data_IF_197832173066
#
_entry.id   IF_197832173066
#
_cell.length_a   1.000
_cell.length_b   1.000
_cell.length_c   1.000
_cell.angle_alpha   90.00
_cell.angle_beta   90.00
_cell.angle_gamma   90.00
#
_symmetry.space_group_name_H-M   'P 1'
#
loop_
_entity.id
_entity.type
_entity.pdbx_description
1 polymer ?
#
# COMPACT_ATOMS: atom_id res chain seq x y z
N UNK A 1 11.01 -81.68 -27.39
CA UNK A 1 11.62 -80.70 -27.66
C UNK A 1 11.38 -79.35 -27.25
N UNK A 2 11.51 -78.52 -25.85
CA UNK A 2 10.89 -77.62 -24.91
C UNK A 2 11.91 -76.56 -25.39
N UNK A 3 11.02 -75.81 -25.78
CA UNK A 3 11.71 -74.33 -25.98
C UNK A 3 11.40 -73.58 -25.05
N UNK A 4 12.32 -72.95 -24.27
CA UNK A 4 12.89 -72.34 -23.48
C UNK A 4 12.03 -70.22 -23.65
N UNK A 5 11.51 -70.29 -23.39
CA UNK A 5 11.16 -68.13 -23.02
C UNK A 5 12.04 -67.37 -22.66
N UNK A 6 12.77 -66.43 -22.86
CA UNK A 6 13.60 -65.95 -22.17
C UNK A 6 12.60 -64.36 -21.71
N UNK A 7 12.40 -63.94 -20.84
CA UNK A 7 11.89 -62.81 -20.24
C UNK A 7 12.73 -61.56 -20.43
N UNK A 8 12.49 -60.59 -21.33
CA UNK A 8 12.74 -59.30 -21.96
C UNK A 8 12.64 -58.67 -20.85
N UNK A 9 13.46 -58.28 -19.15
CA UNK A 9 13.96 -57.16 -18.58
C UNK A 9 13.83 -55.66 -19.34
N UNK A 10 12.37 -54.95 -19.46
CA UNK A 10 12.27 -53.52 -20.13
C UNK A 10 12.87 -52.91 -19.00
N UNK A 11 13.33 -52.36 -18.70
CA UNK A 11 14.77 -51.43 -18.04
C UNK A 11 14.07 -50.06 -18.15
N UNK A 12 13.49 -49.54 -17.11
CA UNK A 12 12.74 -48.16 -16.73
C UNK A 12 13.82 -47.37 -16.96
N UNK A 13 13.52 -45.99 -17.73
CA UNK A 13 14.79 -44.84 -18.08
C UNK A 13 15.14 -43.74 -16.49
N UNK A 14 14.80 -44.45 -15.23
CA UNK A 14 14.76 -43.20 -14.34
C UNK A 14 15.40 -43.58 -13.56
N UNK A 15 16.48 -44.56 -13.20
CA UNK A 15 17.51 -45.03 -12.09
C UNK A 15 19.04 -44.36 -12.33
N UNK A 16 19.26 -43.14 -13.41
CA UNK A 16 20.54 -42.61 -13.42
C UNK A 16 21.17 -41.07 -13.01
N UNK A 17 19.42 -40.32 -12.36
CA UNK A 17 19.65 -39.58 -12.18
C UNK A 17 20.27 -39.48 -10.18
N UNK A 18 21.27 -40.33 -9.63
CA UNK A 18 21.09 -40.14 -8.25
C UNK A 18 22.55 -40.95 -7.84
N UNK A 19 23.60 -40.25 -8.70
CA UNK A 19 24.87 -41.27 -8.84
C UNK A 19 25.54 -40.14 -8.72
N UNK A 20 25.92 -39.04 -8.49
CA UNK A 20 27.25 -37.86 -8.58
C UNK A 20 27.15 -36.92 -7.13
N UNK A 21 26.95 -37.86 -5.79
CA UNK A 21 27.34 -37.61 -4.31
C UNK A 21 28.70 -37.68 -4.54
N UNK A 22 29.50 -36.64 -4.54
CA UNK A 22 30.85 -36.45 -4.54
C UNK A 22 31.28 -37.35 -2.91
N UNK A 23 32.25 -38.09 -2.65
CA UNK A 23 32.73 -38.65 -1.65
C UNK A 23 33.04 -37.66 -0.60
N UNK A 24 33.05 -37.68 0.38
CA UNK A 24 33.24 -36.99 2.03
C UNK A 24 34.71 -36.52 1.82
N UNK A 25 34.63 -34.96 2.29
CA UNK A 25 35.15 -35.03 3.65
C UNK A 25 36.55 -34.42 3.25
N UNK A 26 36.66 -33.71 1.82
CA UNK A 26 37.98 -32.58 1.85
C UNK A 26 36.93 -31.25 2.80
N UNK A 27 38.08 -31.10 3.86
CA UNK A 27 38.42 -29.96 4.37
C UNK A 27 38.69 -28.53 3.16
N UNK A 28 37.97 -28.35 2.63
CA UNK A 28 38.13 -26.99 1.75
C UNK A 28 38.77 -25.80 2.75
N UNK A 29 39.91 -25.74 2.60
CA UNK A 29 40.42 -25.11 3.35
C UNK A 29 39.76 -23.48 3.32
N UNK A 30 39.85 -22.39 4.27
CA UNK A 30 39.51 -21.21 4.50
C UNK A 30 40.10 -20.43 3.19
N UNK A 31 39.07 -19.91 2.51
CA UNK A 31 39.36 -19.18 1.57
C UNK A 31 40.35 -17.71 2.18
N UNK A 32 41.57 -17.66 1.30
CA UNK A 32 42.16 -16.07 2.56
C UNK A 32 41.16 -15.14 2.01
N UNK A 33 40.87 -13.96 2.83
CA UNK A 33 40.03 -12.54 2.56
C UNK A 33 40.12 -11.99 1.41
N UNK A 34 41.22 -12.20 0.34
CA UNK A 34 41.38 -11.59 -0.76
C UNK A 34 40.36 -12.30 -2.10
N UNK A 35 40.85 -13.98 -1.53
CA UNK A 35 40.27 -14.83 -2.50
C UNK A 35 38.49 -14.76 -1.98
N UNK A 36 38.07 -14.62 -1.02
CA UNK A 36 36.30 -14.22 -0.60
C UNK A 36 36.06 -13.10 -1.40
N UNK A 37 36.69 -11.64 -1.60
CA UNK A 37 36.19 -10.64 -1.63
C UNK A 37 36.53 -10.76 -3.47
N UNK A 38 37.15 -11.35 -3.92
CA UNK A 38 37.15 -11.64 -5.42
C UNK A 38 36.19 -12.56 -6.31
N UNK A 39 35.69 -13.69 -4.87
CA UNK A 39 34.34 -14.48 -5.41
C UNK A 39 33.05 -13.77 -5.10
N UNK A 40 33.49 -12.79 -4.23
CA UNK A 40 31.68 -11.80 -4.11
C UNK A 40 31.72 -10.41 -4.63
N UNK A 41 33.24 -9.94 -5.27
CA UNK A 41 32.56 -8.88 -5.79
C UNK A 41 32.02 -9.10 -7.37
N UNK A 42 32.10 -10.54 -7.86
CA UNK A 42 31.70 -10.87 -9.23
C UNK A 42 30.57 -10.63 -9.40
N UNK A 43 29.44 -10.59 -10.12
CA UNK A 43 27.72 -10.96 -9.99
C UNK A 43 27.71 -12.29 -10.43
N UNK A 44 26.82 -12.94 -9.93
CA UNK A 44 26.93 -14.07 -9.99
C UNK A 44 25.98 -14.26 -11.00
N UNK A 45 26.89 -14.62 -12.34
CA UNK A 45 26.43 -14.97 -13.54
C UNK A 45 25.19 -16.35 -13.59
N UNK A 46 24.24 -16.03 -13.61
CA UNK A 46 22.96 -17.04 -13.33
C UNK A 46 22.72 -18.37 -14.97
N UNK A 47 23.49 -18.63 -15.05
CA UNK A 47 23.40 -19.76 -16.28
C UNK A 47 21.72 -20.36 -16.28
N UNK A 48 20.77 -19.33 -16.97
CA UNK A 48 19.40 -20.17 -17.69
C UNK A 48 19.68 -21.07 -18.31
N UNK A 49 19.15 -22.41 -18.21
CA UNK A 49 19.38 -23.43 -19.56
C UNK A 49 18.13 -23.14 -20.57
N UNK A 50 19.28 -23.08 -21.52
CA UNK A 50 18.19 -22.80 -22.91
C UNK A 50 17.78 -23.63 -23.16
N UNK A 51 16.50 -24.04 -23.30
CA UNK A 51 15.42 -24.96 -24.01
C UNK A 51 15.40 -24.95 -25.27
N UNK A 52 15.83 -26.05 -25.87
CA UNK A 52 16.40 -26.09 -27.51
C UNK A 52 14.49 -25.94 -28.20
N UNK A 53 14.05 -24.82 -28.47
CA UNK A 53 12.82 -24.76 -29.29
C UNK A 53 12.55 -25.68 -30.50
N UNK A 54 11.54 -26.57 -29.87
CA UNK A 54 11.12 -27.46 -31.03
C UNK A 54 10.16 -26.87 -32.06
N UNK A 55 11.06 -27.06 -33.22
CA UNK A 55 10.51 -26.27 -34.22
C UNK A 55 8.45 -26.79 -33.88
N UNK A 56 7.09 -26.13 -34.12
CA UNK A 56 5.84 -26.51 -34.64
C UNK A 56 5.63 -27.22 -35.96
N UNK A 57 5.30 -28.26 -36.44
CA UNK A 57 5.20 -28.67 -38.05
C UNK A 57 5.19 -27.51 -38.72
N UNK A 58 4.24 -26.38 -38.85
CA UNK A 58 4.02 -25.30 -39.52
C UNK A 58 5.38 -24.64 -39.56
N UNK A 59 6.32 -24.57 -38.81
CA UNK A 59 7.64 -23.94 -38.95
C UNK A 59 8.86 -24.62 -39.27
N UNK A 60 8.47 -25.34 -39.71
CA UNK A 60 9.27 -26.75 -41.01
C UNK A 60 9.36 -25.87 -42.33
N UNK A 61 10.50 -25.86 -43.03
CA UNK A 61 10.58 -25.20 -44.25
C UNK A 61 10.06 -26.62 -45.18
N UNK A 62 9.37 -26.23 -46.06
CA UNK A 62 8.88 -27.10 -47.53
C UNK A 62 7.38 -27.87 -47.18
N UNK A 63 7.00 -28.49 -48.07
CA UNK A 63 5.31 -28.80 -48.26
C UNK A 63 5.16 -29.92 -47.74
N UNK A 64 4.41 -29.90 -46.27
CA UNK A 64 4.45 -31.22 -45.78
C UNK A 64 4.11 -32.55 -46.21
N UNK A 65 4.29 -33.65 -45.11
CA UNK A 65 4.24 -35.06 -46.38
C UNK A 65 2.63 -35.49 -45.97
N UNK A 66 2.61 -36.00 -47.23
CA UNK A 66 1.38 -36.84 -47.15
C UNK A 66 0.49 -37.54 -46.04
N UNK A 67 1.76 -38.17 -44.83
CA UNK A 67 0.87 -38.63 -43.76
C UNK A 67 1.00 -37.39 -42.55
N UNK A 68 1.64 -36.10 -42.97
CA UNK A 68 1.54 -35.32 -42.08
C UNK A 68 -0.03 -34.17 -42.34
N UNK A 69 -0.22 -34.13 -43.72
CA UNK A 69 -1.28 -33.65 -44.08
C UNK A 69 -2.54 -34.47 -43.33
N UNK A 70 -3.15 -35.82 -43.48
CA UNK A 70 -3.81 -36.70 -42.75
C UNK A 70 -3.85 -36.13 -41.71
N UNK A 71 -2.52 -35.93 -40.41
CA UNK A 71 -2.66 -35.95 -39.34
C UNK A 71 -3.51 -34.07 -39.14
N UNK A 72 -3.08 -33.36 -39.66
CA UNK A 72 -3.48 -32.18 -39.82
C UNK A 72 -5.10 -31.63 -39.95
N UNK A 73 -5.44 -33.01 -41.05
CA UNK A 73 -7.04 -32.60 -41.63
C UNK A 73 -7.58 -32.86 -40.48
N UNK A 74 -7.35 -34.55 -39.44
CA UNK A 74 -7.73 -34.89 -38.42
C UNK A 74 -7.74 -34.00 -36.92
N UNK A 75 -6.80 -33.21 -37.37
CA UNK A 75 -6.68 -32.21 -36.38
C UNK A 75 -7.27 -30.98 -36.43
N UNK A 76 -7.91 -30.68 -37.59
CA UNK A 76 -8.34 -29.26 -38.12
C UNK A 76 -9.73 -29.88 -37.94
N UNK A 77 -10.45 -30.53 -38.13
CA UNK A 77 -11.94 -31.54 -37.83
C UNK A 77 -11.71 -31.42 -36.29
N UNK A 78 -11.47 -31.35 -35.62
CA UNK A 78 -11.67 -31.10 -34.13
C UNK A 78 -11.28 -29.73 -33.51
N UNK A 79 -9.78 -29.58 -34.04
CA UNK A 79 -9.90 -27.58 -33.59
C UNK A 79 -10.53 -26.57 -34.06
N UNK A 80 -10.35 -26.94 -35.37
CA UNK A 80 -10.59 -25.48 -36.50
C UNK A 80 -12.62 -26.03 -36.49
N UNK A 81 -13.27 -26.65 -35.68
CA UNK A 81 -14.33 -26.19 -35.48
C UNK A 81 -14.71 -25.13 -34.31
N UNK A 82 -15.60 -24.10 -34.39
CA UNK A 82 -15.99 -22.41 -33.86
C UNK A 82 -16.35 -22.96 -32.42
N UNK A 83 -15.13 -22.75 -31.44
CA UNK A 83 -15.93 -23.62 -30.08
C UNK A 83 -16.63 -22.25 -29.64
N UNK A 84 -17.97 -22.71 -29.00
CA UNK A 84 -18.51 -22.14 -28.20
C UNK A 84 -18.14 -21.59 -27.40
N UNK A 85 -17.98 -20.54 -27.31
CA UNK A 85 -17.05 -19.28 -25.93
C UNK A 85 -18.53 -19.45 -24.95
N UNK A 86 -18.17 -20.76 -24.14
CA UNK A 86 -18.67 -20.67 -22.77
C UNK A 86 -18.17 -19.23 -21.87
N UNK A 87 -19.76 -19.37 -21.59
CA UNK A 87 -19.98 -17.43 -21.02
C UNK A 87 -18.62 -17.69 -19.37
N UNK A 88 -17.75 -16.58 -19.70
CA UNK A 88 -16.78 -17.07 -18.96
C UNK A 88 -17.69 -16.88 -17.24
N UNK A 89 -17.41 -17.77 -16.32
CA UNK A 89 -17.91 -17.89 -14.89
C UNK A 89 -17.57 -16.57 -14.45
N UNK A 90 -18.76 -15.82 -13.98
CA UNK A 90 -18.33 -14.76 -13.18
C UNK A 90 -17.10 -14.93 -12.64
N UNK A 91 -16.06 -13.61 -12.49
CA UNK A 91 -14.57 -13.41 -11.67
C UNK A 91 -14.69 -13.82 -10.45
N UNK A 92 -14.32 -14.99 -10.27
CA UNK A 92 -14.11 -15.75 -8.64
C UNK A 92 -14.06 -14.15 -7.89
N UNK A 93 -14.15 -13.57 -7.09
CA UNK A 93 -14.18 -12.68 -5.88
C UNK A 93 -13.49 -13.46 -5.12
N UNK A 94 -11.95 -12.70 -5.14
CA UNK A 94 -10.61 -13.37 -4.90
C UNK A 94 -10.38 -13.47 -3.20
N UNK A 95 -11.61 -12.21 -2.39
CA UNK A 95 -11.38 -12.04 -1.12
C UNK A 95 -12.44 -13.52 -0.42
N UNK A 96 -11.95 -14.24 -0.84
CA UNK A 96 -12.44 -15.53 -0.10
C UNK A 96 -11.47 -15.83 1.27
N UNK A 97 -10.37 -15.52 1.37
CA UNK A 97 -9.86 -15.74 2.43
C UNK A 97 -10.07 -15.09 3.54
N UNK A 98 -10.69 -14.88 4.87
CA UNK A 98 -11.26 -14.29 5.88
C UNK A 98 -9.99 -13.48 6.25
N UNK A 99 -9.05 -13.30 6.47
CA UNK A 99 -7.83 -12.93 6.68
C UNK A 99 -7.49 -12.09 5.93
N UNK A 100 -8.23 -11.56 4.86
CA UNK A 100 -7.97 -10.26 3.95
C UNK A 100 -9.24 -9.14 3.88
N UNK A 101 -8.36 -8.02 4.56
CA UNK A 101 -9.49 -6.78 4.92
C UNK A 101 -10.54 -6.77 3.90
N UNK A 102 -10.82 -7.43 2.53
CA UNK A 102 -11.89 -6.62 2.07
C UNK A 102 -12.97 -8.30 2.03
N UNK A 103 -12.56 -9.19 3.34
CA UNK A 103 -13.61 -10.29 2.92
C UNK A 103 -13.93 -9.90 4.75
N UNK A 104 -13.68 -9.24 5.70
CA UNK A 104 -13.85 -8.65 6.66
C UNK A 104 -15.42 -8.10 6.71
N UNK A 105 -16.51 -8.77 6.96
CA UNK A 105 -17.94 -7.58 7.38
C UNK A 105 -17.56 -6.55 8.27
N UNK A 106 -17.87 -5.61 8.00
CA UNK A 106 -17.93 -3.78 8.13
C UNK A 106 -18.44 -4.75 9.46
N UNK A 107 -17.89 -4.12 10.61
CA UNK A 107 -18.87 -3.91 11.56
C UNK A 107 -18.88 -2.87 12.22
N UNK A 108 -20.52 -2.78 12.41
CA UNK A 108 -21.16 -1.42 12.87
C UNK A 108 -20.87 -1.21 14.42
N UNK A 109 -20.45 -0.67 14.83
CA UNK A 109 -20.18 -0.50 16.44
C UNK A 109 -20.93 0.36 16.85
N UNK A 110 -22.05 0.01 17.79
CA UNK A 110 -22.98 0.90 18.59
C UNK A 110 -22.06 2.23 19.22
N UNK A 111 -23.28 3.73 18.89
CA UNK A 111 -22.57 4.85 19.07
C UNK A 111 -21.86 4.94 20.79
N UNK A 112 -23.00 4.30 21.98
CA UNK A 112 -22.23 4.31 23.08
C UNK A 112 -21.18 2.94 23.34
N UNK A 113 -21.23 2.05 22.64
CA UNK A 113 -19.80 0.82 22.74
C UNK A 113 -18.55 1.58 22.14
N UNK A 114 -18.90 2.65 21.42
CA UNK A 114 -17.81 3.45 20.25
C UNK A 114 -16.97 4.49 21.63
N UNK A 115 -18.09 4.89 22.35
CA UNK A 115 -18.03 6.19 23.42
C UNK A 115 -17.39 5.26 24.39
N UNK A 116 -17.44 4.38 25.10
CA UNK A 116 -16.77 3.94 25.90
C UNK A 116 -15.15 3.08 25.63
N UNK A 117 -15.33 2.52 24.29
CA UNK A 117 -13.87 2.01 23.52
C UNK A 117 -12.76 3.13 23.67
N UNK A 118 -13.79 4.95 22.74
CA UNK A 118 -12.75 5.87 23.14
C UNK A 118 -12.11 6.31 24.18
N UNK A 119 -13.03 6.08 25.48
CA UNK A 119 -12.93 6.62 26.57
C UNK A 119 -11.48 5.79 27.08
N UNK A 120 -11.64 4.68 26.95
CA UNK A 120 -10.69 3.16 27.34
C UNK A 120 -9.31 3.42 26.55
N UNK A 121 -9.70 3.61 25.64
CA UNK A 121 -8.10 3.95 24.36
C UNK A 121 -7.54 5.32 24.88
N UNK A 122 -8.09 6.81 24.95
CA UNK A 122 -7.60 7.70 25.89
C UNK A 122 -7.27 7.77 26.97
N UNK A 123 -7.07 6.94 27.81
CA UNK A 123 -6.31 6.55 29.01
C UNK A 123 -5.43 5.45 28.79
N UNK A 124 -3.82 5.73 28.63
CA UNK A 124 -2.25 4.71 28.73
C UNK A 124 -2.47 3.96 29.42
N UNK A 125 -2.35 2.44 28.88
CA UNK A 125 -2.07 1.49 29.39
C UNK A 125 -1.59 1.56 30.84
N UNK A 126 -1.72 1.21 31.73
CA UNK A 126 -1.40 1.01 33.43
C UNK A 126 0.13 0.83 33.22
N UNK A 127 0.73 -0.34 32.11
CA UNK A 127 1.74 -1.06 32.26
C UNK A 127 2.95 0.90 31.69
N UNK A 128 1.94 1.59 31.19
CA UNK A 128 2.97 2.32 30.82
C UNK A 128 2.98 3.82 31.89
N UNK A 129 1.77 4.05 32.84
CA UNK A 129 1.57 4.99 33.68
C UNK A 129 2.89 5.00 35.05
N UNK A 130 4.30 5.27 34.72
CA UNK A 130 5.51 5.67 35.30
C UNK A 130 5.28 7.08 36.34
N UNK A 131 5.99 7.32 37.02
CA UNK A 131 5.72 8.34 37.91
C UNK A 131 5.85 9.77 37.10
N UNK A 132 7.13 9.27 36.11
CA UNK A 132 7.49 9.88 35.00
C UNK A 132 6.73 10.44 33.80
N UNK A 133 5.75 9.89 33.85
CA UNK A 133 4.36 9.80 32.42
C UNK A 133 3.09 10.72 33.53
N UNK A 134 3.14 10.79 34.75
CA UNK A 134 2.57 12.13 35.24
C UNK A 134 2.66 13.06 35.29
N UNK A 135 2.30 13.58 34.34
CA UNK A 135 2.52 15.49 33.59
C UNK A 135 1.86 15.69 34.27
N UNK A 136 2.33 16.22 36.01
CA UNK A 136 1.80 17.98 36.54
C UNK A 136 2.12 19.11 35.18
N UNK A 137 0.62 19.43 34.54
CA UNK A 137 0.18 19.99 33.93
C UNK A 137 0.66 21.33 33.91
N UNK A 138 2.27 22.01 33.79
CA UNK A 138 2.73 23.05 33.81
C UNK A 138 2.10 23.95 33.23
N UNK A 139 1.52 25.49 33.18
CA UNK A 139 0.85 26.10 31.97
C UNK A 139 2.43 26.45 31.46
N UNK A 140 2.09 25.89 30.10
CA UNK A 140 3.00 26.24 28.88
C UNK A 140 3.39 28.02 29.27
N UNK A 141 4.64 28.24 28.79
CA UNK A 141 5.08 29.74 28.56
C UNK A 141 4.43 30.02 27.58
N UNK A 142 3.86 31.22 27.76
CA UNK A 142 3.64 32.16 26.55
C UNK A 142 4.89 32.47 25.04
N UNK A 143 3.95 31.25 24.34
CA UNK A 143 4.76 31.09 22.90
C UNK A 143 3.94 32.27 22.10
N UNK A 144 4.26 33.33 21.56
CA UNK A 144 3.78 34.04 20.39
C UNK A 144 4.10 33.90 19.17
N UNK A 145 4.65 32.41 18.67
CA UNK A 145 4.90 32.35 17.04
C UNK A 145 4.20 31.04 16.85
N UNK A 146 3.07 31.89 15.53
CA UNK A 146 2.20 31.23 15.19
C UNK A 146 3.36 30.84 13.92
N UNK A 147 4.12 30.12 13.92
CA UNK A 147 4.82 29.66 12.96
C UNK A 147 3.97 28.60 11.57
N UNK A 148 3.88 29.32 10.48
CA UNK A 148 3.51 28.78 9.10
C UNK A 148 4.40 27.59 8.89
N UNK A 149 4.30 25.68 9.10
CA UNK A 149 5.15 25.22 8.76
C UNK A 149 5.97 25.41 7.34
N UNK A 150 7.07 25.13 7.45
CA UNK A 150 8.36 24.97 6.63
C UNK A 150 7.46 24.13 5.66
N UNK A 151 7.26 24.15 3.77
CA UNK A 151 6.70 23.30 3.06
C UNK A 151 7.25 21.53 3.19
N UNK A 152 7.41 21.17 2.99
CA UNK A 152 7.99 19.80 3.51
C UNK A 152 8.92 19.41 2.21
N UNK A 153 10.06 19.78 2.33
CA UNK A 153 11.48 19.16 2.07
C UNK A 153 12.01 17.99 0.73
N UNK A 154 12.26 18.47 -0.38
CA UNK A 154 12.04 17.58 -1.31
C UNK A 154 13.23 16.24 -0.76
N UNK A 155 12.58 15.19 -0.76
CA UNK A 155 13.66 13.59 -0.34
C UNK A 155 14.32 13.39 -1.84
N UNK A 156 16.32 13.81 -0.87
CA UNK A 156 17.65 13.39 -1.46
C UNK A 156 17.77 12.51 -2.42
N UNK A 157 16.57 11.16 -2.26
CA UNK A 157 16.70 10.06 -2.52
C UNK A 157 16.52 9.48 -3.94
N UNK A 158 15.65 10.60 -4.62
CA UNK A 158 14.82 9.98 -5.94
C UNK A 158 16.12 9.93 -7.13
N UNK A 159 15.94 8.75 -7.94
CA UNK A 159 17.09 8.81 -8.68
C UNK A 159 16.81 9.79 -10.14
N UNK A 160 15.32 10.73 -10.10
CA UNK A 160 14.89 11.66 -11.44
C UNK A 160 14.88 12.51 -10.69
N UNK A 161 14.86 14.04 -11.26
CA UNK A 161 14.36 15.23 -11.08
C UNK A 161 13.09 15.47 -11.11
N UNK A 162 12.27 15.39 -10.46
CA UNK A 162 10.80 15.46 -10.55
C UNK A 162 10.73 16.70 -12.04
N UNK A 163 9.76 16.78 -12.26
CA UNK A 163 9.53 17.44 -13.70
C UNK A 163 9.09 19.01 -12.83
N UNK A 164 9.41 20.18 -13.37
CA UNK A 164 9.67 21.61 -12.62
C UNK A 164 7.88 21.64 -13.09
N UNK A 165 6.92 21.80 -12.20
CA UNK A 165 5.12 22.32 -12.11
C UNK A 165 5.59 23.71 -11.93
N UNK A 166 5.07 24.27 -13.05
CA UNK A 166 4.19 25.94 -12.54
C UNK A 166 3.46 25.80 -11.52
N UNK A 167 3.24 26.90 -10.77
CA UNK A 167 2.73 27.46 -9.28
C UNK A 167 1.59 27.45 -9.67
N UNK A 168 1.20 27.71 -11.28
CA UNK A 168 -0.37 28.20 -11.56
C UNK A 168 -0.76 27.76 -13.07
N UNK A 169 -1.59 27.41 -13.71
CA UNK A 169 -1.55 27.15 -14.99
C UNK A 169 -2.35 28.23 -15.66
N UNK A 170 -2.06 29.24 -16.84
CA UNK A 170 -3.31 30.42 -16.86
C UNK A 170 -4.53 29.56 -17.36
N UNK A 171 -4.90 28.59 -18.31
CA UNK A 171 -6.02 27.57 -18.65
C UNK A 171 -5.71 26.26 -18.15
N UNK A 172 -6.98 25.50 -18.02
CA UNK A 172 -7.07 24.06 -17.84
C UNK A 172 -6.31 22.78 -19.07
N UNK A 173 -6.65 23.87 -19.86
CA UNK A 173 -5.84 23.56 -21.30
C UNK A 173 -4.41 23.32 -21.40
N UNK A 174 -3.37 23.74 -20.88
CA UNK A 174 -2.12 24.30 -20.67
C UNK A 174 -1.98 23.07 -19.43
N UNK A 175 -2.77 22.81 -18.54
CA UNK A 175 -2.81 21.88 -17.35
C UNK A 175 -2.15 20.73 -17.75
N UNK A 176 -3.93 20.23 -18.70
CA UNK A 176 -3.70 19.11 -19.61
C UNK A 176 -3.25 18.53 -20.47
N UNK A 177 -2.12 19.42 -21.35
CA UNK A 177 -1.35 19.28 -21.89
C UNK A 177 -0.03 19.37 -21.00
N UNK A 178 0.27 20.00 -20.28
CA UNK A 178 1.93 19.48 -19.21
C UNK A 178 1.72 18.36 -18.54
N UNK A 179 0.20 17.72 -18.12
CA UNK A 179 -0.02 16.37 -17.67
C UNK A 179 0.51 15.51 -18.62
N UNK A 180 -0.16 15.26 -19.70
CA UNK A 180 -0.37 15.02 -20.72
C UNK A 180 1.27 14.41 -21.46
N UNK A 181 2.33 15.56 -21.26
CA UNK A 181 3.68 15.07 -21.60
C UNK A 181 4.56 14.56 -20.82
N UNK A 182 3.99 14.66 -19.32
CA UNK A 182 4.84 14.15 -17.78
C UNK A 182 3.94 12.48 -18.06
N UNK A 183 3.54 11.88 -18.71
CA UNK A 183 3.13 10.56 -19.15
C UNK A 183 3.84 9.66 -19.20
N UNK A 184 4.43 9.39 -18.39
CA UNK A 184 5.78 8.63 -19.15
C UNK A 184 5.04 7.28 -19.96
N UNK A 185 5.56 6.77 -21.23
CA UNK A 185 4.99 5.54 -21.84
C UNK A 185 4.47 4.44 -21.01
N UNK A 186 3.24 3.94 -20.63
CA UNK A 186 2.95 3.00 -20.04
C UNK A 186 2.61 2.22 -20.85
N UNK A 187 3.63 1.15 -19.88
CA UNK A 187 3.74 -0.36 -20.42
C UNK A 187 2.36 -1.07 -20.82
N UNK A 188 2.98 -1.76 -22.41
CA UNK A 188 0.95 -2.37 -22.57
C UNK A 188 0.78 -3.38 -21.05
N UNK A 189 1.85 -3.92 -20.73
CA UNK A 189 1.32 -4.46 -19.15
C UNK A 189 0.63 -4.10 -18.51
N UNK A 190 1.18 -2.33 -18.03
CA UNK A 190 -0.07 -1.51 -16.74
C UNK A 190 -0.99 -1.23 -17.59
N UNK A 191 -1.62 -1.32 -18.91
CA UNK A 191 -2.90 -0.76 -19.32
C UNK A 191 -3.77 -2.27 -19.24
N UNK A 192 -3.06 -3.83 -18.79
CA UNK A 192 -3.96 -4.75 -18.94
C UNK A 192 -3.99 -5.07 -17.03
N UNK A 193 -3.26 -4.10 -16.86
CA UNK A 193 -3.09 -4.67 -14.68
C UNK A 193 -4.32 -4.05 -14.30
N UNK A 194 -4.95 -5.23 -13.45
CA UNK A 194 -6.43 -4.58 -12.68
C UNK A 194 -5.78 -4.50 -11.44
N UNK A 195 -6.04 -3.92 -10.87
CA UNK A 195 -5.33 -3.47 -9.27
C UNK A 195 -5.90 -4.45 -8.46
N UNK A 196 -5.44 -5.34 -7.18
CA UNK A 196 -5.18 -6.13 -6.55
C UNK A 196 -6.79 -5.63 -5.54
N UNK A 197 -7.42 -6.52 -5.45
CA UNK A 197 -8.56 -6.12 -4.22
C UNK A 197 -8.09 -5.44 -2.72
N UNK A 198 -6.70 -6.22 -2.48
CA UNK A 198 -5.89 -5.07 -1.78
C UNK A 198 -5.62 -3.58 -1.75
N UNK A 199 -5.03 -3.26 -3.01
CA UNK A 199 -4.65 -2.34 -3.23
C UNK A 199 -6.35 -1.51 -3.18
N UNK A 200 -7.11 -2.53 -3.58
CA UNK A 200 -8.56 -1.24 -4.12
C UNK A 200 -8.84 -1.15 -2.62
N UNK A 201 -8.90 -2.11 -1.52
CA UNK A 201 -9.10 -1.75 -0.49
C UNK A 201 -8.40 -0.95 0.91
N UNK A 202 -7.46 -0.57 0.30
CA UNK A 202 -6.24 0.14 1.10
C UNK A 202 -6.81 1.88 0.22
N UNK A 203 -7.16 2.09 -1.07
CA UNK A 203 -7.82 3.17 -1.31
C UNK A 203 -8.76 3.83 -1.22
N UNK A 204 -9.58 2.74 -0.60
CA UNK A 204 -11.09 3.23 0.03
C UNK A 204 -10.61 4.31 1.17
N UNK A 205 -10.96 5.47 0.83
CA UNK A 205 -11.08 6.73 2.03
C UNK A 205 -11.63 5.81 3.66
N UNK A 206 -10.45 5.72 4.21
CA UNK A 206 -10.22 5.32 5.54
C UNK A 206 -11.43 6.28 6.30
N UNK A 207 -12.57 6.05 6.35
CA UNK A 207 -13.27 6.50 7.35
C UNK A 207 -12.88 6.28 8.67
N UNK A 208 -11.88 7.51 9.04
CA UNK A 208 -11.44 7.89 10.18
C UNK A 208 -12.65 8.33 11.25
N UNK A 209 -13.18 7.63 12.25
CA UNK A 209 -14.15 8.03 12.88
C UNK A 209 -13.69 9.84 13.45
N UNK A 210 -14.28 10.49 13.10
CA UNK A 210 -14.14 12.26 13.22
C UNK A 210 -13.72 12.47 14.72
N UNK A 211 -12.96 12.22 15.22
CA UNK A 211 -12.61 11.99 16.48
C UNK A 211 -10.84 12.05 17.34
N UNK A 212 -10.17 12.91 17.59
CA UNK A 212 -9.04 13.15 18.35
C UNK A 212 -9.08 12.00 19.48
N UNK A 213 -8.17 11.15 19.94
CA UNK A 213 -7.71 10.49 20.93
C UNK A 213 -7.92 11.24 22.38
N UNK A 214 -8.67 12.57 22.44
CA UNK A 214 -9.03 13.34 23.30
C UNK A 214 -10.07 13.60 23.12
N UNK A 215 -11.40 13.66 24.44
CA UNK A 215 -12.74 14.83 24.44
C UNK A 215 -12.61 15.87 24.15
N UNK A 216 -12.63 16.65 22.78
CA UNK A 216 -12.47 17.78 22.48
C UNK A 216 -13.30 18.38 23.69
N UNK A 217 -12.68 19.30 24.55
CA UNK A 217 -13.78 20.19 25.46
C UNK A 217 -14.51 20.93 24.24
N UNK A 218 -15.75 20.90 24.89
CA UNK A 218 -16.66 22.13 24.06
C UNK A 218 -16.25 22.95 24.09
N UNK A 219 -16.51 23.57 22.76
CA UNK A 219 -15.89 24.94 22.06
C UNK A 219 -16.16 25.92 22.39
N UNK A 220 -16.91 25.73 23.55
CA UNK A 220 -17.93 27.15 23.65
C UNK A 220 -17.99 26.94 25.18
N UNK A 221 -17.80 27.90 26.51
CA UNK A 221 -18.31 27.84 27.38
C UNK A 221 -19.74 28.73 27.27
N UNK A 222 -20.92 27.84 28.38
CA UNK A 222 -22.43 28.08 28.06
C UNK A 222 -22.72 29.88 28.10
N UNK A 223 -22.21 30.77 28.80
CA UNK A 223 -21.88 32.14 28.88
C UNK A 223 -21.94 32.93 27.31
N UNK A 224 -21.31 32.59 26.60
CA UNK A 224 -20.59 32.55 25.13
C UNK A 224 -21.37 32.67 24.04
N UNK A 225 -22.36 31.68 23.85
CA UNK A 225 -23.76 31.04 23.39
C UNK A 225 -24.84 32.09 23.19
N UNK A 226 -24.58 33.29 24.39
CA UNK A 226 -25.89 34.06 24.35
C UNK A 226 -25.75 34.84 22.85
N UNK A 227 -26.93 34.61 22.31
CA UNK A 227 -27.22 35.31 20.87
C UNK A 227 -26.87 37.00 21.20
N UNK A 228 -26.35 37.03 20.57
CA UNK A 228 -25.82 38.87 20.18
C UNK A 228 -27.65 39.60 20.31
N UNK A 229 -27.04 40.66 20.56
CA UNK A 229 -27.90 42.13 20.88
C UNK A 229 -28.50 41.78 19.51
N UNK A 230 -30.18 42.11 18.75
CA UNK A 230 -30.79 41.88 18.25
C UNK A 230 -30.60 42.84 16.57
N UNK A 231 -29.54 44.39 17.11
CA UNK A 231 -29.07 45.26 16.18
C UNK A 231 -27.49 45.55 15.79
N UNK A 232 -27.34 46.10 14.62
CA UNK A 232 -26.55 45.93 12.87
C UNK A 232 -25.45 46.57 13.41
N UNK A 233 -24.95 46.74 14.96
CA UNK A 233 -23.70 47.16 14.96
C UNK A 233 -22.69 45.93 15.04
N UNK A 234 -22.66 44.95 14.92
CA UNK A 234 -21.45 43.84 15.38
C UNK A 234 -22.09 42.53 14.68
N UNK A 235 -21.31 42.08 14.00
CA UNK A 235 -21.50 40.67 13.15
C UNK A 235 -21.32 39.25 14.54
N UNK A 236 -21.57 38.54 14.27
CA UNK A 236 -22.20 36.78 15.15
C UNK A 236 -20.47 36.96 15.31
N UNK A 237 -19.50 36.89 14.79
CA UNK A 237 -17.94 36.86 14.79
C UNK A 237 -17.60 38.15 15.55
N UNK A 238 -18.49 39.53 15.62
CA UNK A 238 -17.76 40.85 15.71
C UNK A 238 -18.17 40.73 17.40
N UNK A 239 -19.20 40.25 17.67
CA UNK A 239 -19.58 40.19 19.00
C UNK A 239 -18.91 39.23 19.84
N UNK A 240 -18.69 38.31 19.50
CA UNK A 240 -17.92 37.14 20.07
C UNK A 240 -16.47 37.70 20.35
N UNK A 241 -15.95 38.33 19.30
CA UNK A 241 -14.55 38.89 19.70
C UNK A 241 -14.54 40.06 21.18
N UNK A 242 -15.98 41.27 20.68
CA UNK A 242 -16.26 42.41 21.93
C UNK A 242 -16.21 41.50 23.09
N UNK A 243 -17.20 40.32 23.25
CA UNK A 243 -16.87 39.59 24.49
C UNK A 243 -15.96 39.02 25.31
N UNK A 244 -14.99 38.61 23.69
CA UNK A 244 -13.57 38.05 24.42
C UNK A 244 -12.71 39.35 25.22
N UNK A 245 -13.03 40.76 24.38
CA UNK A 245 -12.44 41.80 24.66
C UNK A 245 -13.54 42.45 25.97
N UNK A 246 -14.55 42.46 26.37
CA UNK A 246 -14.93 42.72 27.66
C UNK A 246 -14.62 41.70 29.14
N UNK A 247 -13.59 40.39 28.63
CA UNK A 247 -13.67 39.66 29.13
C UNK A 247 -12.01 40.13 29.80
N UNK A 248 -12.07 40.05 28.64
CA UNK A 248 -10.09 40.95 28.61
C UNK A 248 -9.79 41.63 29.48
N UNK A 249 -11.00 43.11 29.14
CA UNK A 249 -10.59 44.59 30.14
C UNK A 249 -11.25 43.93 31.85
N UNK A 250 -12.34 43.10 31.64
CA UNK A 250 -13.20 42.90 33.25
C UNK A 250 -12.21 42.23 34.05
N UNK A 251 -10.82 41.90 33.90
CA UNK A 251 -10.19 41.42 34.78
C UNK A 251 -9.09 41.80 35.37
N UNK A 252 -8.77 42.21 36.40
CA UNK A 252 -8.26 43.30 37.65
C UNK A 252 -6.58 43.26 37.34
N UNK A 253 -6.29 44.69 36.62
CA UNK A 253 -4.76 44.59 35.72
C UNK A 253 -3.99 44.43 37.38
N UNK A 254 -4.30 44.66 38.62
CA UNK A 254 -3.06 44.55 40.16
C UNK A 254 -4.02 43.40 40.96
N UNK A 255 -3.06 42.63 41.20
CA UNK A 255 -3.47 41.68 42.12
C UNK A 255 -2.38 40.45 42.57
N UNK A 256 -2.30 40.06 43.46
CA UNK A 256 -1.01 39.31 43.72
C UNK A 256 -1.46 37.66 43.30
N UNK A 257 -2.80 36.98 43.36
CA UNK A 257 -2.64 35.81 42.87
C UNK A 257 -3.93 35.92 41.62
N UNK A 258 -3.50 35.72 40.90
CA UNK A 258 -3.44 35.53 39.53
C UNK A 258 -4.22 34.01 38.84
N UNK A 259 -5.48 33.59 39.70
CA UNK A 259 -6.50 33.07 39.19
C UNK A 259 -7.12 32.93 38.42
N UNK A 260 -6.34 32.99 37.22
CA UNK A 260 -6.94 32.71 35.51
C UNK A 260 -6.27 31.97 34.86
N UNK A 261 -6.99 30.91 34.22
CA UNK A 261 -7.39 30.17 32.89
C UNK A 261 -7.14 28.71 32.62
N UNK A 262 -7.71 27.82 33.38
CA UNK A 262 -8.38 26.95 32.77
C UNK A 262 -9.29 26.52 33.68
N UNK A 263 -10.80 26.47 33.86
CA UNK A 263 -11.80 25.26 33.45
C UNK A 263 -12.98 25.89 32.14
#
# INVERSE_FOLDING_TARGET
MSSTKIPSIVATPNEKFLMSRSPAGEKKAQPSWVEWVERNSKPLKRIRPKEVRVLTPWQKKGPMQKKQWKKFYAWAARNATPLERKEKPPPKILCKAEYLPCARKNQTIEYYELMENLEKLAKPPDRMLTKKHQFVDRDPPFSPVIVWGQPPHHDKGRPFEPPHVPCCFINDELEADFWSHLRFPIRRTALKARASPRIVSLARPKAYPPLPHCPIPPRTLPWWDQPGPKRKKFTSSGWRLHQIRLAYLSKPTRGPDNLYFYM
#
